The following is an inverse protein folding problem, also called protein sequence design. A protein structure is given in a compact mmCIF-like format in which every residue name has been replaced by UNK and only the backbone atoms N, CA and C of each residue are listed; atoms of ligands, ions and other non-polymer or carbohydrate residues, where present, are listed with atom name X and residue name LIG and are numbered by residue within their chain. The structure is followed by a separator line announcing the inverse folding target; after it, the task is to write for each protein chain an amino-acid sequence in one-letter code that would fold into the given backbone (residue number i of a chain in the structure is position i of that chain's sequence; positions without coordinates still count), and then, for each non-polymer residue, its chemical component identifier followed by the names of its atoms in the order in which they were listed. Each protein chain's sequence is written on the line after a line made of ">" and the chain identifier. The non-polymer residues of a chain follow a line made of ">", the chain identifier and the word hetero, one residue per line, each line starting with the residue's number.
data_IF_852903250546
#
_entry.id   IF_852903250546
#
_cell.length_a   1.000
_cell.length_b   1.000
_cell.length_c   1.000
_cell.angle_alpha   90.00
_cell.angle_beta   90.00
_cell.angle_gamma   90.00
#
_symmetry.space_group_name_H-M   'P 1'
#
loop_
_entity.id
_entity.type
_entity.pdbx_description
1 polymer ?
#
# COMPACT_ATOMS: atom_id res chain seq x y z
N UNK A 1 -19.17 -30.97 28.38
CA UNK A 1 -18.27 -32.00 28.40
C UNK A 1 -18.59 -33.07 27.46
N UNK A 2 -17.95 -32.88 26.05
CA UNK A 2 -18.33 -34.12 25.30
C UNK A 2 -17.12 -34.65 24.79
N UNK A 3 -16.16 -36.28 25.02
CA UNK A 3 -15.03 -36.52 24.45
C UNK A 3 -15.16 -36.57 23.08
N UNK A 4 -14.22 -35.92 22.80
CA UNK A 4 -13.26 -36.82 21.53
C UNK A 4 -12.64 -37.73 21.36
N UNK A 5 -12.82 -38.95 21.25
CA UNK A 5 -11.67 -40.19 21.30
C UNK A 5 -11.17 -39.82 19.81
N UNK A 6 -9.70 -39.43 19.87
CA UNK A 6 -8.69 -39.96 18.52
C UNK A 6 -8.56 -41.30 18.18
N UNK A 7 -9.17 -41.71 16.98
CA UNK A 7 -8.67 -43.02 16.07
C UNK A 7 -7.31 -42.47 15.31
N UNK A 8 -6.32 -43.27 16.08
CA UNK A 8 -4.73 -43.16 15.24
C UNK A 8 -5.02 -44.35 14.63
N UNK A 9 -4.63 -44.12 13.28
CA UNK A 9 -3.79 -45.17 12.73
C UNK A 9 -2.79 -45.11 11.75
N UNK A 10 -1.66 -45.94 11.73
CA UNK A 10 -0.46 -45.72 11.44
C UNK A 10 -0.66 -46.52 9.54
N UNK A 11 0.43 -45.46 9.01
CA UNK A 11 0.55 -45.95 7.42
C UNK A 11 1.68 -45.28 7.51
N UNK A 12 2.54 -46.54 7.26
CA UNK A 12 4.47 -46.93 7.08
C UNK A 12 4.78 -46.08 5.63
N UNK A 13 6.14 -45.41 6.25
CA UNK A 13 7.14 -44.63 5.93
C UNK A 13 7.51 -45.65 4.86
N UNK A 14 7.83 -45.40 3.70
CA UNK A 14 9.05 -45.45 2.52
C UNK A 14 8.82 -44.97 1.05
N UNK A 15 9.70 -44.09 0.84
CA UNK A 15 10.41 -43.78 -0.25
C UNK A 15 9.78 -43.84 -1.55
N UNK A 16 9.71 -42.64 -2.15
CA UNK A 16 11.05 -42.08 -2.72
C UNK A 16 11.22 -40.49 -2.85
N UNK A 17 12.33 -40.40 -2.52
CA UNK A 17 12.38 -38.79 -3.24
C UNK A 17 12.56 -38.79 -4.83
N UNK A 18 12.28 -37.67 -5.37
CA UNK A 18 12.57 -37.94 -6.75
C UNK A 18 12.95 -36.71 -6.63
N UNK A 19 14.30 -36.26 -6.20
CA UNK A 19 14.77 -34.92 -6.94
C UNK A 19 15.25 -34.87 -8.80
N UNK A 20 14.32 -34.11 -9.27
CA UNK A 20 14.43 -34.13 -10.59
C UNK A 20 15.70 -32.70 -9.97
N UNK A 21 16.72 -32.91 -10.80
CA UNK A 21 18.24 -32.50 -10.62
C UNK A 21 18.60 -31.90 -12.11
N UNK A 22 17.06 -30.67 -12.67
CA UNK A 22 17.80 -30.26 -13.67
C UNK A 22 19.10 -29.99 -13.93
N UNK A 23 19.50 -30.38 -15.13
CA UNK A 23 21.13 -29.94 -15.36
C UNK A 23 21.50 -29.16 -16.35
N UNK A 24 21.14 -27.98 -16.05
CA UNK A 24 20.99 -26.63 -17.27
C UNK A 24 22.38 -26.77 -17.98
N UNK A 25 22.66 -27.16 -19.22
CA UNK A 25 24.06 -27.66 -19.82
C UNK A 25 23.85 -25.60 -20.71
N UNK A 26 24.36 -24.91 -20.22
CA UNK A 26 24.79 -23.51 -20.88
C UNK A 26 26.10 -23.57 -21.86
N UNK A 27 25.51 -24.16 -23.27
CA UNK A 27 26.61 -24.26 -24.24
C UNK A 27 27.00 -22.60 -25.00
N UNK A 28 28.16 -22.23 -23.93
CA UNK A 28 28.60 -20.92 -24.75
C UNK A 28 29.50 -21.34 -25.81
N UNK A 29 29.03 -20.68 -26.74
CA UNK A 29 29.68 -20.75 -28.04
C UNK A 29 30.49 -19.61 -27.69
N UNK A 30 31.89 -20.13 -27.94
CA UNK A 30 32.85 -18.93 -28.22
C UNK A 30 33.34 -18.64 -29.37
N UNK A 31 32.69 -17.91 -29.98
CA UNK A 31 33.59 -17.24 -31.83
C UNK A 31 34.85 -16.77 -31.43
N UNK A 32 35.68 -17.57 -31.86
CA UNK A 32 37.25 -16.94 -32.01
C UNK A 32 37.35 -15.99 -32.77
N UNK A 33 37.04 -15.27 -32.47
CA UNK A 33 37.21 -13.60 -33.37
C UNK A 33 39.08 -13.86 -33.54
N UNK A 34 39.50 -13.64 -34.50
CA UNK A 34 40.99 -13.73 -34.49
C UNK A 34 41.92 -12.34 -34.13
N UNK A 35 42.96 -12.73 -33.49
CA UNK A 35 43.85 -11.74 -33.25
C UNK A 35 44.37 -10.63 -34.68
N UNK A 36 44.06 -9.70 -34.31
CA UNK A 36 45.00 -8.23 -35.28
C UNK A 36 45.64 -7.49 -34.73
N UNK A 37 46.80 -7.66 -34.65
CA UNK A 37 47.84 -6.79 -34.68
C UNK A 37 47.68 -5.55 -33.41
N UNK A 38 48.47 -5.19 -32.47
CA UNK A 38 49.29 -3.81 -32.25
C UNK A 38 49.25 -2.64 -33.26
N UNK A 39 48.72 -1.78 -32.80
CA UNK A 39 49.52 -0.40 -32.99
C UNK A 39 49.70 0.13 -31.54
N UNK A 40 50.94 -0.14 -30.58
CA UNK A 40 51.57 1.00 -29.96
C UNK A 40 51.84 2.40 -31.14
N UNK A 41 51.18 3.42 -30.86
CA UNK A 41 52.07 4.72 -30.34
C UNK A 41 51.18 6.03 -29.98
N UNK A 42 51.10 6.57 -28.48
CA UNK A 42 50.83 7.42 -27.94
C UNK A 42 51.63 7.54 -26.15
N UNK A 43 52.34 7.21 -26.30
CA UNK A 43 52.90 7.78 -24.80
C UNK A 43 51.86 8.73 -24.08
N UNK A 44 50.59 8.73 -23.78
CA UNK A 44 50.02 9.67 -22.67
C UNK A 44 50.27 9.61 -21.75
N UNK A 45 51.12 10.36 -20.78
CA UNK A 45 51.65 11.13 -19.82
C UNK A 45 51.04 9.75 -18.57
N UNK A 46 51.50 8.78 -18.23
CA UNK A 46 51.21 7.83 -17.18
C UNK A 46 50.19 8.88 -16.03
N UNK A 47 50.50 9.45 -15.76
CA UNK A 47 49.39 10.63 -14.87
C UNK A 47 48.34 10.78 -14.88
N UNK A 48 47.97 10.45 -16.43
CA UNK A 48 46.83 11.19 -16.94
C UNK A 48 45.39 9.75 -17.28
N UNK A 49 46.30 8.11 -16.74
CA UNK A 49 45.78 7.57 -17.04
C UNK A 49 44.76 7.27 -15.40
N UNK A 50 43.22 6.68 -15.54
CA UNK A 50 42.54 5.99 -14.64
C UNK A 50 42.85 4.95 -13.92
N UNK A 51 43.38 5.25 -12.74
CA UNK A 51 43.62 3.78 -12.12
C UNK A 51 42.73 3.00 -11.36
N UNK A 52 41.70 3.63 -10.84
CA UNK A 52 40.88 3.17 -9.77
C UNK A 52 39.64 4.18 -10.00
N UNK A 53 38.55 3.83 -10.19
CA UNK A 53 37.32 4.15 -9.90
C UNK A 53 36.08 3.70 -8.93
N UNK A 54 35.73 4.42 -8.12
CA UNK A 54 35.19 3.82 -7.28
C UNK A 54 33.66 4.57 -6.91
N UNK A 55 32.58 3.73 -7.40
CA UNK A 55 31.10 4.53 -6.82
C UNK A 55 30.62 4.55 -6.18
N UNK A 56 30.11 5.01 -5.04
CA UNK A 56 28.97 4.95 -3.87
C UNK A 56 27.80 5.74 -3.67
N UNK A 57 26.92 5.03 -2.76
CA UNK A 57 25.52 5.88 -2.99
C UNK A 57 24.60 5.30 -3.95
N UNK A 58 24.93 4.32 -4.54
CA UNK A 58 24.08 3.70 -5.66
C UNK A 58 23.26 2.53 -4.97
N UNK A 59 22.83 2.70 -3.68
CA UNK A 59 21.94 1.41 -2.99
C UNK A 59 20.76 1.21 -4.00
N UNK A 60 20.28 2.21 -5.20
CA UNK A 60 19.03 1.64 -5.49
C UNK A 60 19.46 0.52 -6.92
N UNK A 61 20.62 1.00 -7.20
CA UNK A 61 20.95 0.49 -9.15
C UNK A 61 22.53 -0.09 -9.04
N UNK A 62 22.60 -0.78 -9.28
CA UNK A 62 24.17 -1.54 -9.28
C UNK A 62 25.38 -0.87 -10.09
N UNK A 63 26.13 -1.11 -9.49
CA UNK A 63 27.31 -0.41 -10.36
C UNK A 63 27.64 -0.40 -11.49
N UNK A 64 27.49 -1.95 -11.98
CA UNK A 64 27.39 -2.26 -13.11
C UNK A 64 26.69 -1.34 -14.27
N UNK A 65 25.43 -1.08 -13.66
CA UNK A 65 24.29 -0.39 -14.51
C UNK A 65 25.04 0.71 -14.89
N UNK A 66 25.68 1.32 -13.69
CA UNK A 66 26.05 2.83 -13.74
C UNK A 66 27.20 3.08 -14.72
N UNK A 67 28.23 1.97 -14.49
CA UNK A 67 29.39 1.53 -15.07
C UNK A 67 28.99 1.58 -16.40
N UNK A 68 28.24 1.39 -16.86
CA UNK A 68 27.54 1.25 -18.36
C UNK A 68 26.90 2.51 -19.36
N UNK A 69 26.70 3.00 -18.27
CA UNK A 69 25.63 4.71 -18.76
C UNK A 69 27.65 4.93 -19.04
N UNK A 70 28.31 5.31 -18.41
CA UNK A 70 30.06 6.28 -18.27
C UNK A 70 30.72 5.70 -19.44
N UNK A 71 31.50 7.06 -20.02
CA UNK A 71 32.81 6.81 -21.10
C UNK A 71 33.87 6.45 -20.14
N UNK A 72 34.08 7.03 -19.08
CA UNK A 72 34.99 7.28 -18.31
C UNK A 72 35.20 5.35 -17.50
N UNK A 73 36.25 4.97 -17.62
CA UNK A 73 36.58 3.39 -17.34
C UNK A 73 37.74 3.45 -17.24
N UNK A 74 38.04 2.31 -16.22
CA UNK A 74 39.51 1.94 -15.63
C UNK A 74 40.70 1.71 -16.64
N UNK A 75 41.89 2.63 -16.58
CA UNK A 75 42.49 2.03 -17.01
C UNK A 75 42.04 2.99 -18.83
N UNK A 76 41.17 3.70 -18.93
CA UNK A 76 41.12 5.16 -19.67
C UNK A 76 41.85 6.07 -19.85
N UNK A 77 42.21 6.90 -20.33
CA UNK A 77 42.72 8.55 -20.73
C UNK A 77 41.68 9.65 -19.37
N UNK A 78 42.16 10.18 -18.60
CA UNK A 78 41.14 11.09 -17.77
C UNK A 78 40.87 12.57 -19.01
N UNK A 79 39.36 12.15 -18.99
CA UNK A 79 38.85 13.82 -19.68
C UNK A 79 37.66 14.44 -18.60
N UNK A 80 38.12 15.89 -18.26
CA UNK A 80 36.97 16.30 -17.45
C UNK A 80 35.73 16.40 -17.94
N UNK A 81 35.66 16.69 -19.27
CA UNK A 81 34.97 16.88 -20.40
C UNK A 81 33.88 15.73 -20.25
N UNK A 82 34.75 14.43 -20.49
CA UNK A 82 33.97 12.85 -20.44
C UNK A 82 33.40 12.57 -19.85
N UNK A 83 33.92 12.92 -17.76
CA UNK A 83 33.27 12.83 -16.97
C UNK A 83 32.32 13.78 -16.16
N UNK A 84 32.51 14.99 -17.30
CA UNK A 84 30.83 15.59 -16.30
C UNK A 84 29.89 15.14 -17.43
N UNK A 85 30.03 15.16 -18.17
CA UNK A 85 29.09 13.80 -19.48
C UNK A 85 28.52 13.01 -18.75
N UNK A 86 29.06 12.54 -18.13
CA UNK A 86 29.19 10.77 -17.23
C UNK A 86 28.59 10.99 -16.40
N UNK A 87 28.48 11.93 -15.67
CA UNK A 87 27.96 12.72 -14.36
C UNK A 87 26.20 12.97 -14.77
N UNK A 88 26.10 13.77 -15.82
CA UNK A 88 24.95 14.03 -16.76
C UNK A 88 23.78 12.80 -17.04
N UNK A 89 24.74 12.05 -17.71
CA UNK A 89 23.82 10.42 -18.23
C UNK A 89 23.54 9.30 -16.91
N UNK A 90 24.49 9.83 -15.60
CA UNK A 90 24.03 9.20 -14.43
C UNK A 90 22.66 9.70 -14.17
N UNK A 91 23.07 11.46 -13.80
CA UNK A 91 21.79 11.84 -13.04
C UNK A 91 20.47 12.06 -13.81
N UNK A 92 20.38 11.98 -15.07
CA UNK A 92 19.43 11.46 -16.20
C UNK A 92 18.63 10.41 -16.23
N UNK A 93 19.31 9.10 -16.00
CA UNK A 93 19.25 8.22 -15.90
C UNK A 93 18.35 8.01 -14.55
N UNK A 94 19.01 8.26 -13.27
CA UNK A 94 18.15 8.28 -12.28
C UNK A 94 16.66 8.61 -12.12
N UNK A 95 17.16 10.17 -12.83
CA UNK A 95 15.42 10.94 -13.00
C UNK A 95 14.53 10.45 -13.77
N UNK A 96 14.94 9.32 -14.76
CA UNK A 96 14.40 8.63 -15.71
C UNK A 96 13.43 8.01 -14.95
N UNK A 97 13.93 7.24 -14.47
CA UNK A 97 13.44 6.39 -12.90
C UNK A 97 12.56 6.63 -11.60
N UNK A 98 12.58 8.02 -12.08
CA UNK A 98 11.99 8.26 -10.50
C UNK A 98 12.59 9.23 -9.32
N UNK A 99 13.64 9.38 -9.53
CA UNK A 99 14.55 9.80 -9.00
C UNK A 99 15.02 11.88 -8.95
N UNK A 100 13.82 11.92 -8.41
CA UNK A 100 14.07 13.26 -9.01
C UNK A 100 15.16 14.48 -8.28
N UNK A 101 15.58 14.12 -6.74
CA UNK A 101 16.15 14.83 -6.14
C UNK A 101 18.19 13.92 -5.76
N UNK A 102 17.99 12.72 -7.33
CA UNK A 102 19.27 12.61 -7.42
C UNK A 102 19.69 13.73 -8.03
N UNK A 103 21.79 13.25 -7.43
CA UNK A 103 22.76 14.08 -7.78
C UNK A 103 23.67 13.63 -7.70
N UNK A 104 24.40 14.04 -7.83
CA UNK A 104 26.37 14.11 -7.60
C UNK A 104 27.04 14.87 -6.80
N UNK A 105 27.39 14.09 -5.41
CA UNK A 105 27.56 15.14 -4.54
C UNK A 105 29.54 15.70 -4.59
N UNK A 106 29.67 16.98 -5.21
CA UNK A 106 30.45 17.36 -5.42
C UNK A 106 31.54 17.37 -3.85
N UNK A 107 31.14 17.40 -2.91
CA UNK A 107 31.88 17.58 -1.65
C UNK A 107 32.42 16.39 -1.19
N UNK A 108 32.11 15.13 -1.37
CA UNK A 108 32.10 13.94 -1.20
C UNK A 108 33.13 13.26 -2.85
N UNK A 109 32.54 13.62 -4.07
CA UNK A 109 33.24 13.54 -4.87
C UNK A 109 35.01 13.73 -5.38
N UNK A 110 35.84 12.37 -5.34
CA UNK A 110 37.46 13.28 -5.33
C UNK A 110 38.00 12.42 -6.54
N UNK A 111 38.74 13.61 -7.27
CA UNK A 111 39.52 13.09 -7.91
C UNK A 111 40.48 13.74 -7.68
N UNK A 112 41.85 12.78 -7.18
CA UNK A 112 43.53 12.87 -7.07
C UNK A 112 43.93 12.11 -8.33
N UNK A 113 44.89 13.24 -8.29
CA UNK A 113 45.86 12.89 -8.91
C UNK A 113 47.42 12.46 -8.83
N UNK A 114 47.85 11.35 -9.21
CA UNK A 114 49.27 11.11 -8.82
C UNK A 114 50.56 11.03 -9.91
N UNK A 115 51.65 10.54 -9.21
CA UNK A 115 52.38 10.25 -10.88
C UNK A 115 52.28 9.25 -11.47
N UNK A 116 51.49 8.36 -10.62
CA UNK A 116 50.98 6.77 -11.40
C UNK A 116 49.97 6.86 -12.18
N UNK A 117 49.13 8.09 -11.94
CA UNK A 117 47.24 8.31 -12.50
C UNK A 117 46.57 8.69 -11.43
N UNK A 118 45.65 8.78 -12.22
CA UNK A 118 44.49 9.34 -11.45
C UNK A 118 43.28 8.04 -10.42
N UNK A 119 42.54 8.86 -9.51
CA UNK A 119 42.18 8.14 -8.48
C UNK A 119 40.60 9.04 -8.50
N UNK A 120 39.38 8.21 -8.59
CA UNK A 120 38.46 8.77 -9.29
C UNK A 120 37.37 8.26 -8.10
N UNK A 121 36.69 8.67 -7.15
CA UNK A 121 35.71 8.14 -6.34
C UNK A 121 34.43 9.23 -6.68
N UNK A 122 33.20 8.52 -6.89
CA UNK A 122 32.41 8.99 -7.33
C UNK A 122 31.17 8.97 -6.20
N UNK A 123 30.78 10.07 -5.80
CA UNK A 123 29.44 9.66 -4.81
C UNK A 123 28.09 10.10 -5.45
N UNK A 124 26.94 9.08 -5.50
CA UNK A 124 25.90 9.68 -5.90
C UNK A 124 24.61 9.70 -4.79
N UNK A 125 23.97 10.82 -4.71
CA UNK A 125 23.04 11.42 -3.30
C UNK A 125 21.76 11.24 -4.85
N UNK A 126 20.54 9.87 -4.17
CA UNK A 126 19.49 9.18 -4.63
C UNK A 126 18.55 10.39 -3.98
N UNK A 127 18.64 11.16 -2.91
CA UNK A 127 17.50 11.99 -2.16
C UNK A 127 16.69 11.65 -1.43
N UNK A 128 17.58 11.05 -0.28
CA UNK A 128 17.35 10.64 1.18
C UNK A 128 16.45 11.26 1.72
N UNK A 129 15.48 11.51 2.38
CA UNK A 129 14.29 12.17 3.03
C UNK A 129 14.73 12.60 4.80
N UNK A 130 15.08 13.55 5.27
CA UNK A 130 16.12 14.21 6.72
C UNK A 130 14.72 13.96 7.42
N UNK A 131 13.78 15.07 6.84
CA UNK A 131 12.47 15.58 7.94
C UNK A 131 11.26 15.22 7.30
N UNK A 132 10.20 14.93 7.45
CA UNK A 132 8.52 15.48 7.46
C UNK A 132 8.28 16.74 8.30
N UNK A 133 7.78 17.20 8.05
CA UNK A 133 6.82 18.47 8.42
C UNK A 133 5.51 18.73 7.72
N UNK A 134 4.58 18.65 9.08
CA UNK A 134 3.37 18.64 8.77
C UNK A 134 2.82 19.67 8.83
N UNK A 135 1.60 20.50 8.19
CA UNK A 135 0.61 21.89 8.59
C UNK A 135 -0.74 21.83 8.25
N UNK A 136 -1.28 22.33 8.85
CA UNK A 136 -2.42 22.66 8.76
C UNK A 136 -3.87 21.45 9.64
N UNK A 137 -3.08 20.39 10.20
CA UNK A 137 -3.94 19.48 11.08
C UNK A 137 -4.39 20.08 12.39
N UNK A 138 -5.32 20.53 12.35
CA UNK A 138 -5.87 21.38 13.70
C UNK A 138 -6.45 20.38 14.82
N UNK A 139 -7.51 19.62 14.15
CA UNK A 139 -8.26 18.51 14.75
C UNK A 139 -7.93 17.05 14.53
N UNK A 140 -7.40 17.01 13.63
CA UNK A 140 -6.63 15.96 13.23
C UNK A 140 -5.52 15.54 14.10
N UNK A 141 -5.07 14.42 14.30
CA UNK A 141 -3.63 14.05 15.13
C UNK A 141 -2.59 13.78 13.81
N UNK A 142 -1.46 14.24 14.30
CA UNK A 142 -0.15 13.93 13.12
C UNK A 142 -0.07 12.90 13.17
N UNK A 143 0.03 11.35 13.85
CA UNK A 143 0.47 10.45 13.49
C UNK A 143 -0.78 9.78 12.37
N UNK A 144 -2.02 10.56 12.52
CA UNK A 144 -2.49 9.97 11.45
C UNK A 144 -2.89 10.51 10.06
N UNK A 145 -2.36 11.30 9.90
CA UNK A 145 -1.86 11.72 8.54
C UNK A 145 -0.43 11.25 8.51
N UNK A 146 0.63 10.78 8.70
CA UNK A 146 1.82 10.68 9.01
C UNK A 146 1.71 9.23 7.91
N UNK A 147 1.03 8.14 9.23
CA UNK A 147 0.60 7.00 8.89
C UNK A 147 0.10 6.93 7.04
N UNK A 148 -0.30 7.34 6.43
CA UNK A 148 -0.83 7.72 4.92
C UNK A 148 0.23 7.72 4.25
N UNK A 149 1.22 8.38 4.50
CA UNK A 149 2.33 8.40 3.88
C UNK A 149 2.87 7.15 3.26
N UNK A 150 3.51 6.89 2.12
CA UNK A 150 4.08 5.90 1.49
C UNK A 150 5.67 5.97 1.66
N UNK A 151 6.43 7.19 2.49
CA UNK A 151 7.71 6.85 2.81
C UNK A 151 7.72 7.39 3.85
N UNK A 152 8.82 7.17 4.81
CA UNK A 152 9.33 7.65 5.75
C UNK A 152 10.31 8.57 5.68
N UNK A 153 11.32 9.03 7.26
CA UNK A 153 12.15 9.80 7.16
C UNK A 153 13.47 8.73 7.16
N UNK A 154 14.04 8.81 6.21
CA UNK A 154 15.38 7.70 5.52
C UNK A 154 15.27 6.89 4.26
N UNK A 155 13.75 6.94 4.27
CA UNK A 155 13.83 6.52 2.72
C UNK A 155 13.50 7.66 1.25
N UNK A 156 14.02 7.08 -0.14
CA UNK A 156 14.66 7.78 -0.86
C UNK A 156 13.04 8.54 -1.85
N UNK A 157 13.56 9.56 -1.87
CA UNK A 157 12.45 10.42 -2.72
C UNK A 157 12.17 10.08 -3.44
N UNK A 158 10.49 9.22 -3.78
CA UNK A 158 10.33 9.34 -5.06
C UNK A 158 8.91 10.08 -5.13
N UNK A 159 8.66 10.67 -6.68
CA UNK A 159 7.68 11.28 -7.05
C UNK A 159 6.73 10.84 -7.44
N UNK A 160 6.45 9.05 -7.48
CA UNK A 160 5.22 8.35 -7.30
C UNK A 160 4.10 8.73 -6.29
N UNK A 161 5.55 8.14 -5.20
CA UNK A 161 4.93 7.36 -3.70
C UNK A 161 4.77 8.82 -3.47
N UNK A 162 5.31 10.19 -3.61
CA UNK A 162 4.73 11.86 -3.41
C UNK A 162 2.98 12.00 -3.49
N UNK A 163 2.87 11.53 -5.10
CA UNK A 163 1.43 11.72 -6.07
C UNK A 163 0.73 10.82 -5.28
N UNK A 164 0.92 9.46 -5.11
CA UNK A 164 0.12 8.22 -4.29
C UNK A 164 -0.65 8.90 -3.43
N UNK A 165 0.38 9.39 -2.22
CA UNK A 165 0.70 9.86 -0.86
C UNK A 165 -0.31 10.98 -0.74
N UNK A 166 -0.21 12.07 -1.57
CA UNK A 166 -1.56 13.07 -1.88
C UNK A 166 -3.22 12.53 -2.20
N UNK A 167 -2.88 11.14 -2.89
CA UNK A 167 -4.42 10.74 -3.69
C UNK A 167 -4.81 9.87 -2.64
N UNK A 168 -3.94 9.11 -1.60
CA UNK A 168 -4.54 8.81 -0.45
C UNK A 168 -5.01 9.46 0.27
N UNK A 169 -4.72 10.92 1.22
CA UNK A 169 -4.86 11.68 1.77
C UNK A 169 -6.24 12.47 1.06
N UNK A 170 -6.25 12.54 0.06
CA UNK A 170 -7.31 13.31 -0.31
C UNK A 170 -8.51 11.99 -0.26
N UNK A 171 -8.56 10.96 -0.30
CA UNK A 171 -9.57 9.96 -0.33
C UNK A 171 -10.22 10.35 1.24
N UNK A 172 -9.64 10.21 2.11
CA UNK A 172 -9.94 10.52 3.67
C UNK A 172 -11.22 11.43 3.46
N UNK A 173 -12.39 11.06 4.49
CA UNK A 173 -13.79 12.08 4.27
C UNK A 173 -13.58 13.68 5.28
N UNK A 174 -12.21 13.11 5.68
CA UNK A 174 -11.61 14.64 6.89
C UNK A 174 -10.72 15.52 6.34
N UNK A 175 -10.47 15.06 4.99
CA UNK A 175 -9.41 16.01 5.04
C UNK A 175 -9.76 16.23 3.32
N UNK A 176 -10.21 17.75 3.17
CA UNK A 176 -10.06 18.66 1.77
C UNK A 176 -9.62 18.63 0.96
N UNK A 177 -7.97 18.99 1.14
CA UNK A 177 -6.85 19.47 0.28
C UNK A 177 -5.92 18.52 0.77
N UNK A 178 -4.57 17.84 0.20
CA UNK A 178 -3.69 17.97 0.38
C UNK A 178 -2.64 17.97 -0.47
N UNK A 179 -1.19 18.62 -0.28
CA UNK A 179 -0.27 19.07 -1.00
C UNK A 179 1.01 18.60 -0.42
N UNK A 180 2.15 18.23 -0.92
CA UNK A 180 3.50 17.48 -0.76
C UNK A 180 4.50 18.49 -1.31
N UNK A 181 5.36 19.04 -0.81
CA UNK A 181 6.43 19.96 -1.16
C UNK A 181 7.04 19.50 -0.56
N UNK A 182 8.14 18.61 -1.38
CA UNK A 182 9.83 18.69 -1.07
C UNK A 182 10.51 19.85 -1.32
N UNK A 183 11.57 19.63 -0.96
CA UNK A 183 12.78 20.90 -1.19
C UNK A 183 13.52 20.27 -0.73
N UNK A 184 14.31 20.38 -0.99
CA UNK A 184 16.25 19.86 -0.90
C UNK A 184 16.53 21.31 0.24
N UNK A 185 17.11 20.54 1.48
CA UNK A 185 17.96 21.64 2.53
C UNK A 185 19.55 20.80 2.07
N UNK A 186 20.12 22.21 2.06
CA UNK A 186 21.63 21.78 1.52
C UNK A 186 22.27 22.46 2.94
N UNK A 187 21.45 22.09 3.93
CA UNK A 187 21.85 22.11 5.36
C UNK A 187 22.25 20.70 6.23
N UNK A 188 21.27 20.25 5.83
CA UNK A 188 21.03 18.90 6.33
C UNK A 188 21.83 17.47 5.24
N UNK A 189 21.87 17.64 3.85
CA UNK A 189 22.32 17.42 2.96
C UNK A 189 21.02 16.22 2.69
N UNK A 190 20.08 16.40 2.72
CA UNK A 190 18.81 15.60 2.65
C UNK A 190 17.50 16.69 2.12
N UNK A 191 16.33 15.68 1.63
CA UNK A 191 15.36 16.44 1.02
C UNK A 191 14.16 16.32 2.43
N UNK A 192 13.91 17.85 2.47
CA UNK A 192 12.52 18.24 3.53
C UNK A 192 11.38 18.20 2.98
N UNK A 193 10.28 17.05 3.23
CA UNK A 193 8.81 17.01 2.97
C UNK A 193 8.25 18.39 3.98
N UNK A 194 7.26 18.95 3.08
CA UNK A 194 6.18 19.98 3.48
C UNK A 194 5.22 18.99 3.15
N UNK A 195 4.50 18.44 4.17
CA UNK A 195 2.93 18.22 3.75
C UNK A 195 1.91 19.05 4.43
N UNK A 196 1.26 19.96 3.89
CA UNK A 196 0.40 21.14 3.81
C UNK A 196 -1.26 20.12 4.06
N UNK A 197 -1.65 20.30 4.98
CA UNK A 197 -3.38 19.64 4.33
C UNK A 197 -4.46 20.28 4.65
N UNK A 198 -5.92 20.45 3.84
CA UNK A 198 -6.36 21.50 4.53
C UNK A 198 -7.55 20.19 5.06
N UNK A 199 -8.07 20.47 6.71
CA UNK A 199 -8.91 19.67 7.05
C UNK A 199 -10.41 19.99 6.46
N UNK A 200 -11.40 18.88 6.36
CA UNK A 200 -12.88 19.42 6.68
C UNK A 200 -12.96 19.13 7.64
N UNK A 201 -13.60 20.07 8.36
CA UNK A 201 -14.35 20.43 9.86
C UNK A 201 -15.65 20.08 9.29
N UNK A 202 -16.02 18.88 9.30
CA UNK A 202 -17.79 18.86 9.27
C UNK A 202 -18.15 18.59 10.85
N UNK A 203 -18.94 19.07 11.61
CA UNK A 203 -19.23 18.48 12.71
C UNK A 203 -20.37 17.63 12.53
N UNK A 204 -20.78 17.01 13.66
CA UNK A 204 -21.60 15.88 13.08
C UNK A 204 -23.07 16.05 13.26
N UNK A 205 -23.96 16.70 12.33
CA UNK A 205 -25.17 17.14 11.68
C UNK A 205 -25.69 15.78 11.80
N UNK A 206 -26.80 16.10 13.02
CA UNK A 206 -28.44 14.77 13.09
C UNK A 206 -28.62 15.20 11.53
N UNK A 207 -28.71 13.90 10.32
CA UNK A 207 -29.78 13.52 9.75
C UNK A 207 -31.13 13.50 10.15
N UNK A 208 -32.10 13.99 10.04
CA UNK A 208 -33.58 14.01 10.10
C UNK A 208 -34.37 13.45 8.76
N UNK A 209 -35.22 12.39 8.83
CA UNK A 209 -36.37 11.87 7.75
C UNK A 209 -37.35 11.35 8.29
N UNK A 210 -38.52 12.34 8.45
CA UNK A 210 -39.73 11.58 8.63
C UNK A 210 -40.52 11.01 7.49
N UNK A 211 -41.19 10.16 7.36
CA UNK A 211 -41.92 9.88 6.49
C UNK A 211 -43.58 9.42 6.75
N UNK A 212 -44.11 9.68 6.13
CA UNK A 212 -45.69 9.08 6.69
C UNK A 212 -46.43 8.96 5.43
N UNK A 213 -46.96 7.39 5.67
CA UNK A 213 -47.95 7.33 4.35
C UNK A 213 -49.42 6.72 5.13
N UNK A 214 -50.40 6.54 4.15
CA UNK A 214 -51.93 6.13 4.63
C UNK A 214 -51.83 5.00 5.53
N UNK A 215 -50.72 4.11 6.09
CA UNK A 215 -50.74 3.00 6.43
C UNK A 215 -49.92 2.50 7.63
N UNK A 216 -49.39 3.97 7.84
CA UNK A 216 -48.10 4.23 8.80
C UNK A 216 -47.32 5.31 8.59
N UNK A 217 -46.11 5.16 9.42
CA UNK A 217 -45.08 6.20 9.55
C UNK A 217 -43.60 5.62 9.81
N UNK A 218 -42.68 6.45 9.57
CA UNK A 218 -41.08 6.03 9.68
C UNK A 218 -40.28 7.40 10.10
N UNK A 219 -39.83 7.16 11.33
CA UNK A 219 -38.98 8.20 11.60
C UNK A 219 -37.65 7.76 11.64
N UNK A 220 -36.41 8.85 11.20
CA UNK A 220 -35.45 8.53 10.89
C UNK A 220 -34.02 9.57 11.53
N UNK A 221 -33.44 9.23 12.77
CA UNK A 221 -32.65 10.27 13.17
C UNK A 221 -30.63 9.35 13.02
N UNK A 222 -29.97 9.85 12.47
CA UNK A 222 -28.83 9.26 12.06
C UNK A 222 -27.87 10.45 12.42
N UNK A 223 -26.71 10.09 13.15
CA UNK A 223 -25.54 10.71 13.45
C UNK A 223 -24.28 9.82 13.24
N UNK A 224 -23.53 11.15 12.41
CA UNK A 224 -22.24 10.39 11.67
C UNK A 224 -20.91 11.41 12.25
N UNK A 225 -20.29 11.00 12.59
CA UNK A 225 -18.68 11.34 12.85
C UNK A 225 -17.58 10.90 12.21
N UNK A 226 -16.51 11.62 11.40
CA UNK A 226 -16.20 10.96 10.43
C UNK A 226 -14.70 10.80 10.57
N UNK A 227 -13.76 11.52 11.88
CA UNK A 227 -13.15 11.85 12.84
C UNK A 227 -13.20 11.92 13.95
N UNK A 228 -13.59 10.69 14.39
CA UNK A 228 -13.62 10.80 15.99
C UNK A 228 -12.38 11.15 16.70
N UNK A 229 -12.58 12.47 17.55
CA UNK A 229 -11.54 12.82 18.34
C UNK A 229 -9.82 13.47 17.18
N UNK A 230 -10.44 12.75 15.99
CA UNK A 230 -9.04 13.50 15.36
C UNK A 230 -8.44 11.83 14.60
N UNK A 231 -8.88 11.04 15.38
CA UNK A 231 -8.30 9.61 15.03
C UNK A 231 -8.68 9.27 13.90
N UNK A 232 -9.22 9.55 12.67
CA UNK A 232 -9.54 9.52 11.77
C UNK A 232 -10.62 7.79 12.05
N UNK A 233 -11.43 7.64 13.03
CA UNK A 233 -11.97 6.57 13.08
C UNK A 233 -13.69 6.88 12.63
N UNK A 234 -14.30 6.50 11.97
CA UNK A 234 -15.67 6.80 11.52
C UNK A 234 -16.75 6.02 12.61
N UNK A 235 -17.66 6.99 12.84
CA UNK A 235 -18.60 5.84 13.80
C UNK A 235 -20.42 6.64 12.98
N UNK A 236 -20.86 5.57 13.17
CA UNK A 236 -22.80 5.75 12.30
C UNK A 236 -23.61 5.36 13.44
N UNK A 237 -24.50 6.41 13.92
CA UNK A 237 -25.59 6.00 14.88
C UNK A 237 -26.23 6.39 14.53
N UNK A 238 -27.62 5.32 13.85
CA UNK A 238 -29.19 5.60 13.49
C UNK A 238 -30.33 4.93 13.75
N UNK A 239 -31.19 5.89 14.57
CA UNK A 239 -31.69 5.10 15.30
C UNK A 239 -32.75 5.60 13.86
N UNK A 240 -33.94 4.43 14.28
CA UNK A 240 -35.40 4.32 13.32
C UNK A 240 -36.07 4.16 14.42
N UNK A 241 -37.24 4.89 13.87
CA UNK A 241 -38.65 4.28 14.92
C UNK A 241 -39.97 3.90 13.19
N UNK A 242 -40.64 3.10 13.62
CA UNK A 242 -41.31 2.69 12.37
C UNK A 242 -42.82 2.50 13.37
N UNK A 243 -44.14 2.87 12.45
CA UNK A 243 -45.24 2.58 12.80
C UNK A 243 -46.10 2.08 11.61
N UNK A 244 -47.06 1.23 11.72
CA UNK A 244 -47.83 0.68 10.87
C UNK A 244 -49.25 0.01 11.58
N UNK A 245 -49.69 0.61 10.99
CA UNK A 245 -51.38 0.00 11.55
C UNK A 245 -51.76 -1.63 11.34
N UNK A 246 -52.15 -1.72 12.94
CA UNK A 246 -52.00 -3.47 13.46
C UNK A 246 -50.93 -3.92 13.77
N UNK A 247 -49.76 -3.12 13.73
CA UNK A 247 -48.43 -3.75 14.56
C UNK A 247 -48.14 -2.75 15.59
N UNK A 248 -47.28 -3.24 16.31
CA UNK A 248 -46.45 -2.61 17.51
C UNK A 248 -45.80 -1.60 16.67
N UNK A 249 -45.73 -0.62 17.12
CA UNK A 249 -44.33 0.25 17.15
C UNK A 249 -43.38 -0.08 17.25
N UNK A 250 -42.41 0.00 16.69
CA UNK A 250 -40.59 -0.82 16.99
C UNK A 250 -39.77 0.40 16.54
N UNK A 251 -38.26 0.46 17.22
CA UNK A 251 -37.33 1.14 17.62
C UNK A 251 -36.52 0.21 17.51
N UNK A 252 -35.36 0.79 16.18
CA UNK A 252 -34.54 0.19 15.70
C UNK A 252 -33.22 1.05 15.76
N UNK A 253 -32.08 0.12 16.23
CA UNK A 253 -31.00 1.37 16.44
C UNK A 253 -29.79 0.33 15.47
N UNK A 254 -28.89 1.20 14.67
CA UNK A 254 -27.94 0.87 13.96
C UNK A 254 -26.70 1.62 14.22
N UNK A 255 -25.69 0.61 14.52
CA UNK A 255 -24.64 1.26 14.96
C UNK A 255 -23.26 0.60 14.05
N UNK A 256 -22.30 1.46 13.35
CA UNK A 256 -21.29 1.28 12.72
C UNK A 256 -19.88 2.06 13.40
N UNK A 257 -18.66 1.39 13.82
CA UNK A 257 -17.75 1.74 14.12
C UNK A 257 -16.45 1.15 12.86
N UNK A 258 -15.93 1.98 11.87
CA UNK A 258 -14.54 1.96 11.05
C UNK A 258 -13.26 2.92 11.79
N UNK A 259 -12.25 1.41 12.31
CA UNK A 259 -10.91 2.11 12.49
C UNK A 259 -10.30 1.85 11.81
N UNK A 260 -9.75 2.37 10.53
CA UNK A 260 -8.61 2.90 9.42
C UNK A 260 -7.11 2.93 10.01
N UNK A 261 -6.00 1.65 9.60
CA UNK A 261 -5.12 1.76 10.45
C UNK A 261 -4.64 1.13 11.84
N UNK A 262 -5.87 0.30 12.06
CA UNK A 262 -5.08 -0.39 13.69
C UNK A 262 -3.50 -0.31 13.88
N UNK A 263 -3.22 0.60 14.83
CA UNK A 263 -2.46 0.63 15.62
C UNK A 263 -1.38 0.88 14.96
N UNK A 264 -1.53 1.57 13.70
CA UNK A 264 -0.82 2.45 12.46
C UNK A 264 -0.33 1.33 11.69
N UNK A 265 -0.58 0.19 11.86
CA UNK A 265 -1.07 -1.08 10.53
C UNK A 265 -1.66 -1.00 9.52
N UNK A 266 -1.08 -1.53 8.33
CA UNK A 266 -2.02 -1.57 6.76
C UNK A 266 -3.15 -2.73 7.45
N UNK A 267 -4.35 -2.62 8.27
CA UNK A 267 -5.23 -3.08 8.69
C UNK A 267 -5.88 -2.08 8.73
N UNK A 268 -7.76 -2.57 8.84
CA UNK A 268 -8.71 -1.57 9.37
C UNK A 268 -9.63 -2.73 10.09
N UNK A 269 -10.10 -2.26 11.04
CA UNK A 269 -11.40 -3.13 11.50
C UNK A 269 -12.30 -2.18 11.27
N UNK A 270 -13.70 -2.94 10.82
CA UNK A 270 -15.37 -2.21 10.51
C UNK A 270 -15.72 -3.61 11.45
N UNK A 271 -16.49 -2.88 12.65
CA UNK A 271 -18.04 -3.21 13.07
C UNK A 271 -19.23 -2.73 13.23
N UNK A 272 -20.07 -3.78 12.50
CA UNK A 272 -21.31 -3.09 12.60
C UNK A 272 -22.64 -4.22 13.50
N UNK A 273 -23.31 -3.52 13.92
CA UNK A 273 -24.48 -4.01 14.65
C UNK A 273 -25.87 -3.22 14.37
N UNK A 274 -26.94 -4.15 13.75
CA UNK A 274 -28.31 -4.01 13.25
C UNK A 274 -29.29 -4.37 13.71
N UNK A 275 -30.44 -3.73 14.04
CA UNK A 275 -31.42 -4.61 15.17
C UNK A 275 -32.34 -3.80 14.03
N UNK A 276 -33.25 -4.96 13.58
CA UNK A 276 -34.12 -5.27 12.46
C UNK A 276 -35.64 -5.72 13.28
N UNK A 277 -36.56 -5.48 12.33
CA UNK A 277 -37.73 -5.64 12.94
C UNK A 277 -38.41 -6.69 13.60
N UNK A 278 -37.50 -8.12 13.13
CA UNK A 278 -37.03 -9.13 13.15
C UNK A 278 -36.04 -9.96 12.93
N UNK A 279 -35.29 -10.06 14.31
CA UNK A 279 -34.10 -10.49 14.84
C UNK A 279 -32.87 -9.37 14.83
N UNK A 280 -31.58 -9.08 14.88
CA UNK A 280 -30.71 -8.45 14.86
C UNK A 280 -29.09 -8.86 13.74
N UNK A 281 -28.50 -8.25 13.42
CA UNK A 281 -27.09 -8.57 12.42
C UNK A 281 -26.01 -8.08 13.25
N UNK A 282 -24.99 -8.50 13.54
CA UNK A 282 -23.38 -8.09 13.69
C UNK A 282 -22.59 -8.23 12.64
N UNK A 283 -21.48 -7.86 12.33
CA UNK A 283 -20.49 -8.21 11.44
C UNK A 283 -19.07 -7.37 12.02
N UNK A 284 -18.54 -8.33 12.03
CA UNK A 284 -16.69 -7.33 12.38
C UNK A 284 -15.94 -8.30 10.79
N UNK A 285 -15.28 -6.99 10.04
CA UNK A 285 -14.56 -7.33 9.58
C UNK A 285 -13.15 -6.47 9.98
N UNK A 286 -12.55 -7.65 9.71
CA UNK A 286 -10.66 -7.14 9.59
C UNK A 286 -10.07 -7.43 8.21
N UNK A 287 -9.79 -6.39 7.63
CA UNK A 287 -9.21 -6.48 6.37
C UNK A 287 -7.66 -5.75 5.97
N UNK A 288 -6.72 -6.58 5.64
CA UNK A 288 -5.70 -5.61 4.60
C UNK A 288 -5.98 -5.37 3.74
N UNK A 289 -6.49 -4.33 3.10
CA UNK A 289 -6.35 -3.86 1.75
C UNK A 289 -5.24 -3.70 0.91
N UNK A 290 -5.05 -3.76 0.05
CA UNK A 290 -4.00 -2.88 -1.64
C UNK A 290 -3.75 -2.08 -1.07
N UNK A 291 -3.15 -1.44 -0.20
CA UNK A 291 -2.56 -0.12 0.17
C UNK A 291 -2.06 0.65 -1.42
N UNK A 292 -1.46 0.15 -1.69
CA UNK A 292 -0.53 0.43 -2.85
C UNK A 292 -0.44 -0.16 -4.05
N UNK A 293 -0.25 0.20 -5.29
CA UNK A 293 0.44 -0.75 -6.86
C UNK A 293 1.48 -1.65 -6.23
N UNK A 294 2.35 -0.88 -5.21
CA UNK A 294 3.35 -2.08 -4.75
C UNK A 294 2.83 -2.63 -3.80
N UNK A 295 1.91 -3.13 -3.22
CA UNK A 295 1.58 -3.90 -1.99
C UNK A 295 1.35 -5.42 -2.47
N UNK A 296 2.00 -6.49 -2.22
CA UNK A 296 2.09 -7.84 -2.63
C UNK A 296 1.13 -9.20 -2.40
N UNK A 297 -0.04 -8.67 -0.92
CA UNK A 297 -0.89 -9.14 -0.92
C UNK A 297 -1.89 -8.71 0.02
N UNK A 298 -3.00 -8.69 0.17
CA UNK A 298 -4.40 -8.37 0.60
C UNK A 298 -4.85 -9.72 1.31
N UNK A 299 -5.52 -8.88 2.70
CA UNK A 299 -6.02 -9.85 3.02
C UNK A 299 -7.75 -9.45 3.95
N UNK A 300 -9.03 -10.37 3.88
CA UNK A 300 -10.14 -9.77 4.72
C UNK A 300 -10.84 -11.16 5.58
N UNK A 301 -11.02 -10.62 6.61
CA UNK A 301 -11.59 -11.96 7.50
C UNK A 301 -13.08 -11.37 7.56
N UNK A 302 -14.50 -11.71 7.58
CA UNK A 302 -15.44 -11.28 8.02
C UNK A 302 -15.98 -12.38 9.22
N UNK A 303 -16.36 -11.69 9.96
CA UNK A 303 -17.44 -12.76 10.74
C UNK A 303 -18.54 -12.31 11.24
N UNK A 304 -19.56 -12.88 10.94
CA UNK A 304 -21.04 -12.34 10.35
C UNK A 304 -22.44 -13.24 11.70
N UNK A 305 -23.58 -12.78 12.39
CA UNK A 305 -24.12 -13.77 12.74
C UNK A 305 -25.46 -12.28 12.19
N UNK A 306 -26.65 -12.98 11.83
CA UNK A 306 -27.45 -12.53 10.92
C UNK A 306 -29.09 -13.34 12.15
N UNK A 307 -29.82 -13.24 12.90
CA UNK A 307 -30.78 -13.47 13.33
C UNK A 307 -32.33 -12.75 12.42
N UNK A 308 -33.00 -13.62 11.85
CA UNK A 308 -34.15 -12.82 11.11
C UNK A 308 -35.37 -14.27 11.07
N UNK A 309 -36.38 -13.70 10.86
CA UNK A 309 -37.47 -14.66 10.61
C UNK A 309 -38.11 -14.79 9.25
N UNK A 310 -38.45 -16.31 9.42
CA UNK A 310 -38.70 -16.88 8.16
C UNK A 310 -40.25 -16.95 8.42
N UNK A 311 -40.72 -16.77 7.24
CA UNK A 311 -42.36 -16.53 7.52
C UNK A 311 -43.02 -17.87 6.48
N UNK A 312 -43.37 -19.11 6.55
CA UNK A 312 -44.26 -19.77 5.98
C UNK A 312 -45.42 -19.65 5.55
N UNK A 313 -45.31 -19.97 4.43
CA UNK A 313 -46.76 -19.42 3.09
C UNK A 313 -47.72 -20.95 3.07
N UNK A 314 -48.78 -20.92 3.34
CA UNK A 314 -49.79 -22.04 2.63
C UNK A 314 -50.53 -21.01 2.20
N UNK A 315 -51.45 -21.77 0.92
CA UNK A 315 -51.81 -21.49 -0.33
C UNK A 315 -53.46 -21.38 0.70
N UNK A 316 -54.63 -20.47 0.71
CA UNK A 316 -55.71 -20.85 1.53
C UNK A 316 -56.39 -21.50 0.38
N UNK A 317 -56.83 -22.68 0.63
CA UNK A 317 -58.06 -23.31 -0.61
C UNK A 317 -59.39 -23.07 -0.64
N UNK A 318 -59.49 -21.89 -0.48
CA UNK A 318 -61.06 -21.10 -0.83
C UNK A 318 -60.50 -19.31 -1.48
N UNK A 319 -59.78 -18.50 -1.03
CA UNK A 319 -59.59 -17.58 -1.77
C UNK A 319 -58.73 -17.65 -2.26
N UNK A 320 -57.41 -18.59 -3.08
CA UNK A 320 -55.99 -18.98 -3.60
C UNK A 320 -55.41 -17.72 -2.91
N UNK A 321 -55.67 -17.35 -1.67
CA UNK A 321 -54.59 -16.31 -1.53
C UNK A 321 -53.40 -16.97 -0.59
N UNK A 322 -51.97 -16.50 -0.97
CA UNK A 322 -50.58 -16.97 0.57
C UNK A 322 -51.49 -16.56 1.29
N UNK A 323 -51.27 -17.31 3.07
CA UNK A 323 -51.38 -16.88 3.99
C UNK A 323 -50.66 -17.51 4.76
N UNK A 324 -49.67 -16.66 5.47
CA UNK A 324 -48.79 -16.67 6.73
C UNK A 324 -49.10 -17.57 7.71
N UNK A 325 -48.72 -18.82 7.36
CA UNK A 325 -48.96 -20.18 8.41
C UNK A 325 -48.13 -20.07 9.66
N UNK A 326 -46.91 -20.04 9.35
CA UNK A 326 -45.73 -20.23 10.47
C UNK A 326 -44.79 -18.99 10.68
N UNK A 327 -44.36 -18.96 11.78
CA UNK A 327 -43.09 -18.09 11.69
C UNK A 327 -41.65 -19.14 12.10
N UNK A 328 -40.44 -18.66 11.80
CA UNK A 328 -39.21 -19.60 12.45
C UNK A 328 -38.39 -18.79 12.35
N UNK A 329 -37.43 -18.92 13.86
CA UNK A 329 -36.08 -18.09 14.04
C UNK A 329 -35.73 -18.82 13.04
N UNK A 330 -34.27 -17.94 12.20
CA UNK A 330 -33.29 -18.63 11.36
C UNK A 330 -32.00 -17.74 11.38
N UNK A 331 -30.83 -18.42 12.63
CA UNK A 331 -29.97 -17.97 13.00
C UNK A 331 -28.76 -18.38 11.68
N UNK A 332 -28.58 -17.32 10.68
CA UNK A 332 -27.34 -17.38 9.85
C UNK A 332 -26.23 -16.89 10.41
N UNK A 333 -24.68 -17.65 10.54
CA UNK A 333 -23.55 -17.73 11.15
C UNK A 333 -22.86 -17.37 9.99
N UNK A 334 -21.87 -16.38 9.74
CA UNK A 334 -21.35 -16.02 8.67
C UNK A 334 -19.40 -15.88 9.10
N UNK A 335 -18.60 -17.05 8.24
CA UNK A 335 -17.03 -16.84 8.64
C UNK A 335 -16.67 -16.94 7.36
N UNK A 336 -15.73 -15.97 6.78
CA UNK A 336 -15.13 -15.83 5.17
C UNK A 336 -13.67 -14.93 6.03
N UNK A 337 -12.71 -16.06 5.01
CA UNK A 337 -11.47 -15.46 5.12
C UNK A 337 -10.90 -15.66 3.28
N UNK A 338 -10.20 -14.26 3.51
CA UNK A 338 -9.81 -14.57 2.47
C UNK A 338 -8.25 -14.02 1.90
N UNK A 339 -7.34 -14.42 1.23
CA UNK A 339 -6.17 -14.45 0.52
C UNK A 339 -5.91 -13.72 -0.39
N UNK A 340 -5.27 -12.65 -0.82
CA UNK A 340 -4.64 -12.62 -2.06
C UNK A 340 -2.88 -12.35 -2.29
N UNK A 341 -2.41 -12.90 -2.99
CA UNK A 341 -1.28 -12.97 -3.54
C UNK A 341 -0.98 -12.02 -4.68
N UNK A 342 -0.07 -11.13 -4.85
CA UNK A 342 -0.18 -10.26 -6.59
C UNK A 342 1.70 -10.68 -6.84
N UNK A 343 1.54 -11.64 -8.02
CA UNK A 343 2.84 -11.38 -8.76
C UNK A 343 3.06 -10.60 -9.71
N UNK A 344 4.40 -10.20 -10.30
CA UNK A 344 4.45 -10.08 -11.52
C UNK A 344 4.27 -8.56 -11.74
N UNK A 345 5.13 -7.61 -12.72
CA UNK A 345 4.75 -5.98 -12.65
C UNK A 345 3.06 -5.48 -13.17
N UNK A 346 2.42 -4.57 -13.26
CA UNK A 346 1.50 -4.69 -12.92
C UNK A 346 1.11 -3.95 -14.37
N UNK A 347 1.79 -3.68 -15.10
CA UNK A 347 1.56 -3.27 -16.39
C UNK A 347 1.80 -4.88 -17.15
N UNK A 348 1.65 -5.77 -16.76
CA UNK A 348 1.22 -7.00 -17.43
C UNK A 348 0.72 -7.77 -16.20
N UNK A 349 -0.73 -8.09 -16.32
CA UNK A 349 -1.07 -8.81 -14.85
C UNK A 349 -1.45 -10.04 -15.14
N UNK A 350 -0.94 -11.03 -14.51
CA UNK A 350 -0.73 -12.59 -14.14
C UNK A 350 -1.36 -12.65 -12.83
N UNK A 351 -2.28 -13.56 -12.13
CA UNK A 351 -3.12 -13.39 -11.34
C UNK A 351 -3.25 -15.31 -10.74
N UNK A 352 -2.88 -15.21 -9.69
CA UNK A 352 -3.44 -16.60 -8.59
C UNK A 352 -3.92 -16.25 -7.63
N UNK A 353 -5.11 -16.36 -7.13
CA UNK A 353 -6.17 -16.06 -5.98
C UNK A 353 -6.21 -17.29 -5.61
N UNK A 354 -5.85 -18.13 -4.00
CA UNK A 354 -6.27 -19.16 -3.47
C UNK A 354 -7.02 -19.17 -2.63
N UNK A 355 -8.69 -19.02 -2.34
CA UNK A 355 -9.59 -18.97 -1.47
C UNK A 355 -10.13 -20.40 -0.77
N UNK A 356 -10.20 -19.93 0.25
CA UNK A 356 -11.23 -21.36 1.05
C UNK A 356 -12.71 -20.89 1.44
N UNK A 357 -13.70 -21.47 1.70
CA UNK A 357 -15.04 -20.77 1.85
C UNK A 357 -15.00 -21.88 3.02
#
# INVERSE_FOLDING_TARGET
>A
MVDFRFATRPLGTLCLIALFSISIHVEVSSETATAAQNETTGLGDESTTVRSLVIKGNDSFSEQQIRALMRTDVWSVYDETALASDFEAIINFYKENGYHFARIDKEHTSVKKFADGVYLGIEIDEGVIGEINLSGNEKTKKDVILRELLFEVGDVYMEADKEESEQILRDKTYIGAAKIVPLWDASSNAVAIQVNVTELWSPPLPSIDPALNSQGGTFLLGLRESNVFGSGHDTEVRYQRISEIGEKTKSLLTWKYKMPRVVSSHWNFDGAYIQKREGDSWAIILERPQYTLKSRWSARFTLSESVGDFSWFEMDPFSHKLKRTDRFEVNLQGVAGRIRRYFGNRERQNYIGLWAA
#
